data_IF_430904824447
#
_entry.id   IF_430904824447
#
_cell.length_a   1.000
_cell.length_b   1.000
_cell.length_c   1.000
_cell.angle_alpha   90.00
_cell.angle_beta   90.00
_cell.angle_gamma   90.00
#
_symmetry.space_group_name_H-M   'P 1'
#
loop_
_entity.id
_entity.type
_entity.pdbx_description
1 polymer ?
#
# COMPACT_ATOMS: atom_id res chain seq x y z
N UNK A 1 37.11 -15.33 -6.71
CA UNK A 1 36.03 -14.80 -6.81
C UNK A 1 35.32 -14.66 -5.86
N UNK A 2 35.78 -13.44 -5.66
CA UNK A 2 34.62 -12.67 -4.61
C UNK A 2 33.27 -12.10 -4.48
N UNK A 3 32.66 -13.17 -3.68
CA UNK A 3 31.19 -13.24 -3.81
C UNK A 3 30.95 -11.60 -3.05
N UNK A 4 30.23 -10.08 -3.73
CA UNK A 4 29.98 -9.47 -3.61
C UNK A 4 28.29 -9.60 -3.03
N UNK A 5 28.76 -9.30 -1.46
CA UNK A 5 27.98 -9.06 -0.62
C UNK A 5 26.82 -8.16 -1.10
N UNK A 6 25.62 -8.20 -1.75
CA UNK A 6 24.91 -6.89 -1.99
C UNK A 6 24.31 -6.25 -0.83
N UNK A 7 24.82 -5.31 -0.44
CA UNK A 7 24.76 -4.57 1.02
C UNK A 7 23.96 -4.02 0.28
N UNK A 8 22.14 -4.01 0.53
CA UNK A 8 20.96 -3.35 0.39
C UNK A 8 21.39 -2.04 1.81
N UNK A 9 21.39 -1.02 1.28
CA UNK A 9 21.42 0.22 2.37
C UNK A 9 20.03 0.57 2.42
N UNK A 10 19.92 1.10 3.62
CA UNK A 10 18.52 1.52 4.33
C UNK A 10 17.74 2.37 3.69
N UNK A 11 18.76 3.56 2.69
CA UNK A 11 18.34 4.59 1.36
C UNK A 11 17.37 3.58 0.62
N UNK A 12 17.88 2.51 0.20
CA UNK A 12 17.09 1.63 -1.36
C UNK A 12 16.36 0.88 -0.80
N UNK A 13 15.88 0.95 0.81
CA UNK A 13 14.46 0.27 0.70
C UNK A 13 12.96 1.18 0.91
N UNK A 14 13.89 2.54 1.31
CA UNK A 14 12.83 4.07 0.75
C UNK A 14 12.74 3.96 -0.43
N UNK A 15 13.22 3.90 -1.88
CA UNK A 15 13.25 4.12 -3.03
C UNK A 15 11.59 3.62 -3.54
N UNK A 16 11.22 4.80 -4.51
CA UNK A 16 9.95 4.66 -5.01
C UNK A 16 10.54 4.07 -6.59
N UNK A 17 9.89 2.69 -7.00
CA UNK A 17 10.00 2.05 -8.26
C UNK A 17 8.81 3.15 -8.98
N UNK A 18 8.05 3.60 -8.87
CA UNK A 18 6.69 4.00 -9.31
C UNK A 18 7.17 5.69 -9.39
N UNK A 19 8.22 6.30 -10.61
CA UNK A 19 8.59 7.86 -10.82
C UNK A 19 7.04 8.47 -10.25
N UNK A 20 6.87 9.17 -9.49
CA UNK A 20 5.58 10.09 -9.04
C UNK A 20 5.78 11.39 -10.04
N UNK A 21 6.80 11.63 -11.20
CA UNK A 21 6.57 12.57 -12.16
C UNK A 21 5.63 12.03 -13.27
N UNK A 22 5.85 10.64 -13.31
CA UNK A 22 5.39 10.12 -14.69
C UNK A 22 3.83 9.39 -14.23
N UNK A 23 2.91 9.46 -12.98
CA UNK A 23 1.54 8.97 -12.76
C UNK A 23 0.84 9.60 -13.89
N UNK A 24 0.10 8.58 -14.51
CA UNK A 24 -1.32 9.07 -15.21
C UNK A 24 -2.43 9.61 -14.26
N UNK A 25 -2.50 10.94 -14.20
CA UNK A 25 -3.26 11.42 -13.81
C UNK A 25 -4.82 12.70 -14.74
N UNK A 26 -6.08 13.04 -14.06
CA UNK A 26 -6.42 14.34 -15.12
C UNK A 26 -5.90 15.36 -14.85
N UNK A 27 -5.43 16.36 -16.35
CA UNK A 27 -4.62 17.10 -16.72
C UNK A 27 -5.34 18.34 -15.79
N UNK A 28 -6.49 18.62 -15.45
CA UNK A 28 -7.27 19.87 -14.73
C UNK A 28 -6.62 19.57 -13.57
N UNK A 29 -6.20 18.83 -12.69
CA UNK A 29 -5.60 18.58 -11.33
C UNK A 29 -5.02 19.23 -11.27
N UNK A 30 -4.87 19.91 -9.92
CA UNK A 30 -3.57 20.33 -9.43
C UNK A 30 -2.78 19.83 -8.39
N UNK A 31 -2.31 18.94 -8.77
CA UNK A 31 -1.32 18.05 -7.90
C UNK A 31 -0.20 18.61 -7.28
N UNK A 32 0.50 18.50 -5.77
CA UNK A 32 1.65 18.51 -5.72
C UNK A 32 2.49 17.45 -5.49
N UNK A 33 4.04 17.98 -5.17
CA UNK A 33 4.67 16.87 -5.20
C UNK A 33 4.43 15.77 -4.39
N UNK A 34 4.08 15.91 -3.05
CA UNK A 34 3.35 15.49 -2.23
C UNK A 34 2.38 14.20 -2.72
N UNK A 35 1.72 14.80 -3.67
CA UNK A 35 0.31 14.09 -3.94
C UNK A 35 0.78 12.95 -4.90
N UNK A 36 1.56 13.17 -6.23
CA UNK A 36 2.45 12.76 -6.48
C UNK A 36 3.34 11.24 -6.04
N UNK A 37 4.06 11.72 -4.63
CA UNK A 37 4.55 11.04 -3.92
C UNK A 37 4.21 10.00 -3.06
N UNK A 38 2.95 10.32 -2.59
CA UNK A 38 1.90 9.40 -2.19
C UNK A 38 1.06 8.58 -2.90
N UNK A 39 0.99 8.97 -3.71
CA UNK A 39 0.24 7.60 -4.58
C UNK A 39 1.68 7.26 -5.26
N UNK A 40 2.12 7.49 -5.25
CA UNK A 40 3.62 6.54 -6.09
C UNK A 40 3.93 4.97 -4.75
N UNK A 41 3.45 5.65 -3.44
CA UNK A 41 4.30 4.99 -2.75
C UNK A 41 3.12 4.06 -2.61
N UNK A 42 1.44 4.28 -2.87
CA UNK A 42 0.98 3.46 -2.27
C UNK A 42 0.61 2.32 -3.74
N UNK A 43 0.83 2.84 -4.80
CA UNK A 43 1.25 2.11 -6.09
C UNK A 43 2.34 1.09 -5.51
N UNK A 44 3.79 1.54 -5.34
CA UNK A 44 4.50 0.74 -4.98
C UNK A 44 4.51 -0.59 -4.18
N UNK A 45 3.35 -0.42 -3.19
CA UNK A 45 2.83 -1.04 -1.77
C UNK A 45 1.84 -2.38 -2.73
N UNK A 46 1.04 -1.75 -3.40
CA UNK A 46 -0.18 -2.48 -3.76
C UNK A 46 0.80 -3.38 -5.17
N UNK A 47 1.52 -3.24 -5.88
CA UNK A 47 2.66 -3.72 -6.64
C UNK A 47 3.32 -4.77 -6.01
N UNK A 48 3.24 -4.86 -4.32
CA UNK A 48 4.12 -6.06 -3.62
C UNK A 48 5.22 -5.35 -3.49
N UNK A 49 5.55 -4.35 -3.80
CA UNK A 49 7.06 -3.72 -3.61
C UNK A 49 7.47 -2.73 -2.45
N UNK A 50 6.16 -2.52 -1.29
CA UNK A 50 5.71 -2.56 0.00
C UNK A 50 7.44 -3.20 1.09
N UNK A 51 8.24 -2.25 1.48
CA UNK A 51 8.56 -1.93 2.78
C UNK A 51 8.97 -1.62 4.04
N UNK A 52 9.17 -2.09 5.10
CA UNK A 52 8.98 -1.43 6.41
C UNK A 52 9.35 0.38 6.48
N UNK A 53 10.21 0.19 5.69
CA UNK A 53 11.08 1.51 5.89
C UNK A 53 9.83 2.57 4.76
N UNK A 54 9.35 1.92 3.86
CA UNK A 54 8.61 2.96 2.92
C UNK A 54 6.97 3.26 3.84
N UNK A 55 6.65 2.57 4.33
CA UNK A 55 5.47 2.26 5.46
C UNK A 55 5.98 3.71 6.53
N UNK A 56 6.96 3.66 6.95
CA UNK A 56 7.39 4.41 8.63
C UNK A 56 7.79 5.64 7.99
N UNK A 57 8.14 5.77 6.21
CA UNK A 57 8.70 7.22 5.80
C UNK A 57 7.27 7.90 4.92
N UNK A 58 5.60 6.78 4.51
CA UNK A 58 4.98 7.77 4.42
C UNK A 58 3.60 7.65 4.89
N UNK A 59 3.78 6.95 5.93
CA UNK A 59 2.39 6.57 6.89
C UNK A 59 2.47 7.32 8.34
N UNK A 60 1.45 8.20 9.06
CA UNK A 60 2.13 8.92 10.04
C UNK A 60 1.59 7.79 11.46
N UNK A 61 2.25 7.65 12.42
CA UNK A 61 2.14 6.15 13.28
C UNK A 61 0.31 6.25 13.92
N UNK A 62 -0.48 7.27 13.74
CA UNK A 62 -1.72 6.87 13.95
C UNK A 62 -2.50 6.36 12.77
N UNK A 63 -1.75 6.20 12.03
CA UNK A 63 -2.79 6.24 10.64
C UNK A 63 -3.33 4.93 10.35
N UNK A 64 -4.50 4.60 9.30
CA UNK A 64 -5.71 3.82 9.42
C UNK A 64 -5.73 3.41 8.06
N UNK A 65 -5.70 2.19 7.71
CA UNK A 65 -5.87 1.34 6.67
C UNK A 65 -7.36 0.70 6.68
N UNK A 66 -8.24 0.90 5.93
CA UNK A 66 -9.76 0.10 5.66
C UNK A 66 -9.72 -0.23 4.26
N UNK A 67 -10.55 -1.20 4.44
CA UNK A 67 -10.77 -2.40 3.06
C UNK A 67 -12.62 -3.04 3.73
N UNK A 68 -13.46 -3.73 2.53
CA UNK A 68 -14.62 -4.12 3.39
C UNK A 68 -14.27 -5.30 4.18
N UNK A 69 -13.42 -6.30 4.64
CA UNK A 69 -13.34 -6.73 5.21
C UNK A 69 -12.36 -6.71 6.70
N UNK A 70 -11.36 -6.25 6.30
CA UNK A 70 -10.51 -5.43 7.60
C UNK A 70 -10.10 -4.07 7.67
N UNK A 71 -9.54 -3.72 8.86
CA UNK A 71 -9.24 -2.71 9.69
C UNK A 71 -7.68 -2.35 10.25
N UNK A 72 -7.15 -1.71 10.00
CA UNK A 72 -5.92 -1.36 10.59
C UNK A 72 -5.85 0.01 11.07
N UNK A 73 -5.70 0.31 12.60
CA UNK A 73 -5.93 1.33 13.35
C UNK A 73 -4.50 1.97 13.98
N UNK A 74 -2.97 1.82 13.46
CA UNK A 74 -2.21 1.72 13.46
C UNK A 74 -1.20 2.12 12.47
N UNK A 75 0.26 2.29 12.64
CA UNK A 75 1.08 2.45 11.74
C UNK A 75 1.64 0.61 11.42
N UNK A 76 1.76 0.10 12.48
CA UNK A 76 1.73 -1.28 12.82
C UNK A 76 1.21 -2.05 12.12
N UNK A 77 -0.15 -1.78 12.35
CA UNK A 77 -1.33 -2.78 11.78
C UNK A 77 -1.53 -2.11 10.22
N UNK A 78 -1.50 -1.09 10.00
CA UNK A 78 -1.56 -0.58 8.32
C UNK A 78 -0.28 -1.67 7.56
N UNK A 79 0.97 -1.71 8.21
CA UNK A 79 2.27 -2.20 7.60
C UNK A 79 1.53 -3.95 7.73
N UNK A 80 1.08 -4.23 8.73
CA UNK A 80 0.28 -5.83 8.78
C UNK A 80 -0.43 -6.04 7.59
N UNK A 81 -1.52 -5.49 7.14
CA UNK A 81 -2.15 -5.31 5.79
C UNK A 81 -1.52 -5.54 4.61
N UNK A 82 -0.59 -4.40 3.95
CA UNK A 82 -0.35 -3.70 3.28
C UNK A 82 0.93 -4.37 2.79
N UNK A 83 2.01 -4.75 3.66
CA UNK A 83 2.74 -5.82 3.37
C UNK A 83 2.96 -7.37 3.42
N UNK A 84 1.43 -7.69 4.55
CA UNK A 84 1.15 -8.71 3.64
C UNK A 84 0.94 -9.46 1.94
N UNK A 85 0.86 -8.24 1.10
CA UNK A 85 0.57 -8.88 -0.19
C UNK A 85 1.46 -9.64 -1.17
N UNK A 86 2.42 -9.08 -0.41
CA UNK A 86 3.78 -9.96 -1.13
C UNK A 86 4.55 -11.48 -0.44
N UNK A 87 3.77 -11.55 0.56
CA UNK A 87 3.62 -12.92 1.41
C UNK A 87 2.84 -13.76 1.04
N UNK A 88 1.94 -13.63 -0.06
CA UNK A 88 0.74 -14.08 -0.09
C UNK A 88 0.99 -14.52 -1.99
N UNK A 89 1.04 -13.62 -2.73
CA UNK A 89 0.92 -13.00 -4.14
C UNK A 89 2.22 -14.01 -4.50
N UNK A 90 2.32 -14.80 -5.90
CA UNK A 90 3.15 -14.74 -6.50
C UNK A 90 3.81 -13.68 -7.05
N UNK A 91 3.12 -12.99 -7.89
CA UNK A 91 3.26 -11.63 -8.08
C UNK A 91 1.91 -11.10 -8.12
N UNK A 92 2.25 -9.75 -9.13
CA UNK A 92 1.17 -8.78 -9.27
C UNK A 92 1.41 -7.69 -10.11
N UNK A 93 0.50 -7.19 -10.52
CA UNK A 93 0.49 -6.57 -12.15
C UNK A 93 -0.30 -5.64 -12.08
N UNK A 94 -0.03 -4.17 -12.23
CA UNK A 94 -1.20 -3.04 -12.63
C UNK A 94 -1.40 -2.96 -13.82
N UNK A 95 -2.20 -2.92 -14.52
CA UNK A 95 -3.35 -2.64 -15.45
C UNK A 95 -3.73 -1.53 -15.88
N UNK A 96 -3.99 -0.59 -14.42
CA UNK A 96 -4.56 0.52 -14.95
C UNK A 96 -4.01 1.21 -13.39
N UNK A 97 -3.72 2.21 -13.67
CA UNK A 97 -3.30 3.68 -12.30
C UNK A 97 -3.75 4.68 -12.59
N UNK A 98 -4.66 5.78 -12.48
CA UNK A 98 -5.40 6.81 -13.18
C UNK A 98 -5.13 7.67 -11.64
N UNK A 99 -4.68 8.62 -11.07
CA UNK A 99 -5.45 9.49 -10.05
C UNK A 99 -6.72 10.73 -11.05
N UNK A 100 -7.87 10.57 -10.63
CA UNK A 100 -8.79 10.98 -10.99
C UNK A 100 -9.65 11.55 -10.52
N UNK A 101 -9.56 12.29 -8.49
CA UNK A 101 -9.66 13.35 -8.35
C UNK A 101 -8.68 13.90 -7.20
N UNK A 102 -8.86 15.18 -6.98
CA UNK A 102 -8.70 15.64 -5.41
C UNK A 102 -9.01 16.55 -5.03
N UNK A 103 -9.75 16.56 -3.91
CA UNK A 103 -10.56 17.00 -2.81
C UNK A 103 -9.29 17.75 -1.85
N UNK A 104 -9.22 18.74 -1.76
CA UNK A 104 -8.46 19.62 -0.69
C UNK A 104 -8.92 19.98 0.62
N UNK A 105 -8.61 19.41 1.34
CA UNK A 105 -9.06 19.85 3.13
C UNK A 105 -10.14 19.28 3.85
N UNK A 106 -10.17 18.48 3.35
CA UNK A 106 -11.62 17.20 3.72
C UNK A 106 -11.08 16.51 5.43
N UNK A 107 -12.29 17.06 6.16
CA UNK A 107 -12.30 16.13 7.51
C UNK A 107 -12.10 15.13 7.12
N UNK A 108 -11.22 14.21 8.15
CA UNK A 108 -10.93 12.92 8.32
C UNK A 108 -10.57 12.13 9.64
N UNK A 109 -10.39 11.08 9.83
CA UNK A 109 -10.26 10.38 11.18
C UNK A 109 -9.09 9.41 11.25
N UNK A 110 -7.83 9.57 12.29
CA UNK A 110 -6.88 8.68 11.94
C UNK A 110 -7.41 7.56 12.82
N UNK A 111 -6.48 6.50 12.83
CA UNK A 111 -6.72 5.32 13.71
C UNK A 111 -6.70 5.72 15.17
N UNK A 112 -5.91 6.12 16.03
CA UNK A 112 -6.40 7.00 17.54
C UNK A 112 -7.40 7.38 17.15
N UNK A 113 -8.56 8.11 16.34
CA UNK A 113 -9.56 8.72 16.80
C UNK A 113 -9.68 10.44 16.59
N UNK A 114 -8.47 10.64 16.07
CA UNK A 114 -7.88 12.39 16.07
C UNK A 114 -8.65 12.62 14.42
N UNK A 115 -9.58 14.00 14.94
CA UNK A 115 -9.52 14.49 13.71
C UNK A 115 -8.78 15.48 12.87
N UNK A 116 -8.67 15.30 11.79
CA UNK A 116 -7.76 15.98 10.69
C UNK A 116 -8.04 16.54 9.62
N UNK A 117 -7.76 17.45 9.25
CA UNK A 117 -7.85 17.66 7.61
C UNK A 117 -6.75 17.42 6.70
N UNK A 118 -7.38 16.72 5.58
CA UNK A 118 -6.35 16.04 4.37
C UNK A 118 -7.19 16.47 3.16
N UNK A 119 -5.80 16.32 2.30
CA UNK A 119 -6.29 16.30 0.90
C UNK A 119 -6.47 14.84 0.74
N UNK A 120 -7.44 14.90 0.09
CA UNK A 120 -8.17 13.54 -0.79
C UNK A 120 -8.21 13.05 -1.68
N UNK A 121 -6.87 12.19 -2.18
CA UNK A 121 -6.37 11.92 -3.72
C UNK A 121 -7.72 10.51 -3.85
N UNK A 122 -8.17 10.37 -4.73
CA UNK A 122 -8.47 9.04 -5.69
C UNK A 122 -8.23 8.72 -6.71
N UNK A 123 -7.81 7.68 -7.08
CA UNK A 123 -7.17 6.60 -7.67
C UNK A 123 -7.79 5.51 -8.22
N UNK A 124 -8.38 5.49 -9.74
CA UNK A 124 -8.89 4.20 -10.08
C UNK A 124 -7.55 3.40 -10.45
N UNK A 125 -7.82 2.18 -10.31
CA UNK A 125 -6.81 1.23 -9.83
C UNK A 125 -7.46 -0.17 -10.35
N UNK A 126 -6.51 -0.64 -11.05
CA UNK A 126 -6.99 -1.86 -11.79
C UNK A 126 -5.44 -2.83 -11.81
N UNK A 127 -5.47 -4.04 -10.87
CA UNK A 127 -4.77 -5.21 -10.50
C UNK A 127 -5.09 -6.76 -10.35
N UNK A 128 -4.13 -7.32 -11.00
CA UNK A 128 -4.26 -8.48 -11.06
C UNK A 128 -2.70 -9.23 -9.87
N UNK A 129 -3.99 -9.90 -9.28
CA UNK A 129 -2.87 -10.39 -7.68
C UNK A 129 -3.35 -12.11 -8.31
N UNK A 130 -1.97 -12.62 -8.33
CA UNK A 130 -1.55 -14.05 -8.89
C UNK A 130 -1.04 -14.47 -7.18
N UNK A 131 -2.29 -15.42 -6.86
CA UNK A 131 -2.08 -15.80 -5.42
C UNK A 131 -1.00 -17.25 -5.37
N UNK A 132 0.44 -17.30 -4.30
CA UNK A 132 1.09 -18.30 -4.41
C UNK A 132 0.33 -19.82 -4.11
N UNK A 133 -0.96 -19.74 -3.67
CA UNK A 133 -1.92 -20.85 -3.72
C UNK A 133 -3.18 -20.23 -3.69
N UNK A 134 -3.98 -20.44 -4.55
CA UNK A 134 -5.09 -20.55 -5.26
C UNK A 134 -5.16 -19.84 -6.41
N UNK A 135 -6.71 -19.08 -6.71
CA UNK A 135 -6.97 -18.21 -8.26
C UNK A 135 -5.64 -16.63 -8.45
N UNK A 136 -6.16 -16.42 -9.16
CA UNK A 136 -5.78 -15.59 -10.07
C UNK A 136 -7.25 -13.84 -9.60
N UNK A 137 -6.98 -13.31 -8.99
CA UNK A 137 -8.14 -12.06 -9.28
C UNK A 137 -7.63 -10.98 -9.76
N UNK A 138 -8.21 -10.52 -10.96
CA UNK A 138 -8.07 -9.10 -10.82
C UNK A 138 -9.17 -8.36 -10.37
N UNK A 139 -8.81 -6.72 -10.10
CA UNK A 139 -9.66 -6.20 -9.05
C UNK A 139 -9.88 -4.89 -9.91
N UNK A 140 -11.04 -4.23 -9.89
CA UNK A 140 -10.94 -2.85 -9.84
C UNK A 140 -11.30 -2.30 -8.59
N UNK A 141 -10.89 -1.18 -8.21
CA UNK A 141 -10.55 -0.54 -7.01
C UNK A 141 -10.62 0.72 -7.50
N UNK A 142 -11.18 1.42 -6.11
CA UNK A 142 -11.53 2.57 -6.14
C UNK A 142 -10.37 2.83 -4.41
N UNK A 143 -8.82 3.86 -4.95
CA UNK A 143 -8.08 3.75 -3.52
C UNK A 143 -8.62 5.50 -2.87
N UNK A 144 -8.30 5.19 -1.95
CA UNK A 144 -8.75 7.09 -1.44
C UNK A 144 -8.04 7.41 -0.42
N UNK A 145 -6.67 7.95 -1.02
CA UNK A 145 -5.70 8.18 -0.04
C UNK A 145 -5.48 9.81 0.91
N UNK A 146 -6.05 9.41 1.98
CA UNK A 146 -6.00 10.80 2.74
C UNK A 146 -4.32 11.56 3.16
N UNK A 147 -4.21 12.31 2.50
CA UNK A 147 -2.48 12.79 2.52
C UNK A 147 -2.23 14.20 3.38
N UNK A 148 -1.56 14.14 4.03
CA UNK A 148 -0.99 15.79 5.06
C UNK A 148 0.30 15.91 4.80
N UNK A 149 1.06 17.00 5.34
CA UNK A 149 2.13 17.06 5.47
C UNK A 149 2.91 16.31 5.95
N UNK A 150 2.36 15.86 7.03
CA UNK A 150 3.07 14.90 8.03
C UNK A 150 2.93 13.13 7.32
N UNK A 151 2.37 13.17 6.49
CA UNK A 151 1.97 11.67 5.59
C UNK A 151 0.98 11.21 5.36
N UNK A 152 0.22 9.66 5.32
CA UNK A 152 -0.77 9.55 5.11
C UNK A 152 -1.24 8.69 6.24
N UNK A 153 -2.58 9.64 6.50
CA UNK A 153 -3.43 9.20 7.81
C UNK A 153 -4.22 7.99 7.73
N UNK A 154 -4.98 8.52 6.29
CA UNK A 154 -5.84 7.49 6.17
C UNK A 154 -6.07 6.79 4.80
N UNK A 155 -5.63 5.81 4.21
CA UNK A 155 -5.85 4.53 3.03
C UNK A 155 -7.10 3.78 3.10
N UNK A 156 -7.69 3.67 1.85
CA UNK A 156 -8.96 3.00 1.85
C UNK A 156 -9.03 1.99 0.48
N UNK A 157 -9.12 1.43 0.39
CA UNK A 157 -9.23 0.07 -0.55
C UNK A 157 -10.82 -0.17 -0.74
N UNK A 158 -11.15 0.63 -1.68
CA UNK A 158 -13.14 -0.06 -2.21
C UNK A 158 -12.49 -0.63 -3.41
N UNK A 159 -12.50 -2.08 -3.44
CA UNK A 159 -13.08 -2.83 -4.58
C UNK A 159 -14.24 -2.73 -4.78
N UNK A 160 -14.37 -2.47 -6.44
CA UNK A 160 -15.53 -2.38 -6.71
C UNK A 160 -16.75 -3.52 -7.12
N UNK A 161 -18.04 -3.79 -7.74
CA UNK A 161 -19.30 -4.20 -7.21
C UNK A 161 -18.97 -5.75 -7.80
N UNK A 162 -17.86 -6.02 -8.83
CA UNK A 162 -18.00 -6.94 -9.84
C UNK A 162 -16.87 -8.53 -9.07
N UNK A 163 -17.20 -8.03 -7.88
CA UNK A 163 -16.31 -9.04 -7.33
C UNK A 163 -17.37 -10.55 -6.47
N UNK A 164 -16.36 -11.91 -6.99
CA UNK A 164 -17.27 -13.03 -6.84
C UNK A 164 -17.59 -12.95 -5.30
N UNK A 165 -18.80 -12.64 -4.60
CA UNK A 165 -19.39 -12.52 -3.17
C UNK A 165 -19.29 -13.95 -2.35
N UNK A 166 -18.29 -15.18 -2.93
CA UNK A 166 -17.65 -16.26 -2.13
C UNK A 166 -16.68 -16.20 -2.11
N UNK A 167 -15.72 -16.46 -3.49
CA UNK A 167 -13.82 -16.61 -3.24
C UNK A 167 -13.33 -15.39 -3.10
N UNK A 168 -13.55 -13.94 -3.61
CA UNK A 168 -12.76 -12.79 -3.65
C UNK A 168 -12.91 -12.17 -1.70
N UNK A 169 -14.17 -12.85 -1.38
CA UNK A 169 -14.23 -12.04 0.37
C UNK A 169 -13.56 -13.22 1.31
N UNK A 170 -13.19 -14.68 0.41
CA UNK A 170 -12.55 -15.55 1.23
C UNK A 170 -11.14 -15.13 0.78
N UNK A 171 -10.91 -14.39 -0.33
CA UNK A 171 -9.46 -14.16 -1.02
C UNK A 171 -9.25 -12.95 0.46
N UNK A 172 -9.89 -12.21 -0.05
CA UNK A 172 -9.66 -10.61 1.33
C UNK A 172 -9.29 -11.37 2.33
N UNK A 173 -10.31 -12.39 3.32
CA UNK A 173 -9.98 -12.78 4.44
C UNK A 173 -9.10 -13.97 4.82
N UNK A 174 -8.24 -14.63 3.47
CA UNK A 174 -6.83 -14.98 3.41
C UNK A 174 -5.78 -13.80 3.37
N UNK A 175 -5.47 -12.78 3.14
CA UNK A 175 -4.92 -11.78 2.85
C UNK A 175 -5.30 -11.40 4.31
N UNK A 176 -6.48 -11.11 4.98
CA UNK A 176 -6.63 -10.09 5.94
C UNK A 176 -6.90 -11.53 6.85
N UNK A 177 -7.17 -12.63 7.46
CA UNK A 177 -7.89 -13.01 8.02
C UNK A 177 -7.03 -14.52 8.97
N UNK A 178 -5.80 -14.39 8.43
CA UNK A 178 -4.54 -14.46 9.56
C UNK A 178 -4.51 -13.21 10.21
N UNK A 179 -5.53 -13.07 10.81
CA UNK A 179 -5.13 -12.46 12.72
C UNK A 179 -4.03 -13.46 12.95
N UNK A 180 -2.73 -13.34 12.57
CA UNK A 180 -2.16 -13.83 13.83
C UNK A 180 -1.49 -12.72 14.27
N UNK A 181 -1.03 -12.61 15.67
CA UNK A 181 -1.29 -11.89 16.68
C UNK A 181 -0.39 -10.70 16.39
N UNK A 182 -0.71 -10.01 16.26
CA UNK A 182 -0.53 -7.82 15.37
C UNK A 182 0.62 -7.94 15.14
N UNK A 183 1.91 -8.88 14.26
CA UNK A 183 3.25 -8.89 14.37
C UNK A 183 3.87 -9.42 13.05
N UNK A 184 2.72 -10.99 12.82
CA UNK A 184 3.52 -11.99 12.18
C UNK A 184 3.88 -11.67 10.99
N UNK A 185 5.07 -11.54 10.52
CA UNK A 185 5.81 -11.15 9.57
C UNK A 185 6.10 -9.76 9.24
N UNK A 186 5.87 -8.89 9.48
CA UNK A 186 6.40 -7.40 9.48
C UNK A 186 8.09 -6.98 10.06
N UNK A 187 8.51 -6.57 9.28
CA UNK A 187 10.03 -6.56 9.92
C UNK A 187 10.09 -5.87 10.95
N UNK A 188 10.87 -6.03 12.11
CA UNK A 188 11.15 -5.29 13.11
C UNK A 188 11.96 -3.82 13.42
N UNK A 189 12.89 -4.08 12.15
CA UNK A 189 13.92 -3.54 11.94
C UNK A 189 14.62 -3.21 10.68
N UNK A 190 15.19 -2.93 10.08
CA UNK A 190 16.01 -2.15 8.93
C UNK A 190 16.52 -3.90 8.47
N UNK A 191 17.41 -4.73 9.30
CA UNK A 191 17.89 -5.50 8.70
C UNK A 191 17.21 -7.04 8.51
N UNK A 192 15.45 -7.21 9.05
CA UNK A 192 14.96 -8.14 8.71
C UNK A 192 14.06 -7.33 7.40
N UNK A 193 13.96 -5.83 7.13
CA UNK A 193 13.34 -5.15 6.04
C UNK A 193 14.32 -5.67 4.65
N UNK A 194 15.46 -5.45 5.01
CA UNK A 194 16.50 -5.62 3.42
C UNK A 194 16.12 -7.30 3.29
N UNK A 195 16.71 -8.38 4.22
CA UNK A 195 16.32 -9.61 4.49
C UNK A 195 15.16 -10.04 3.52
N UNK A 196 13.89 -9.43 3.83
CA UNK A 196 12.60 -9.45 2.96
C UNK A 196 12.54 -9.05 1.88
N UNK A 197 13.30 -7.55 1.58
CA UNK A 197 13.21 -7.33 0.29
C UNK A 197 14.04 -8.44 -0.77
N UNK A 198 15.03 -8.38 -0.14
CA UNK A 198 15.87 -9.46 -0.98
C UNK A 198 15.33 -10.92 -1.60
N UNK A 199 14.62 -11.13 -0.54
CA UNK A 199 14.15 -12.84 -0.66
C UNK A 199 12.86 -12.71 -1.72
N UNK A 200 12.08 -11.42 -1.66
CA UNK A 200 11.27 -10.81 -2.25
C UNK A 200 11.35 -10.04 -3.79
N UNK A 201 12.56 -10.00 -4.24
CA UNK A 201 13.10 -9.58 -5.17
C UNK A 201 12.84 -7.59 -5.38
N UNK A 202 12.27 -7.59 -4.54
CA UNK A 202 11.78 -5.72 -4.27
C UNK A 202 13.05 -5.02 -4.48
N UNK A 203 14.60 -5.49 -4.44
CA UNK A 203 15.63 -5.03 -4.46
C UNK A 203 16.69 -5.79 -4.77
#
# INVERSE_FOLDING_TARGET
MTSQSNTVSASSLGELHNDPSKLSYDPTLKLSKRHLEHAALVLDIFQGKGTMTKINNGFTEDSIYEDPVAIGHDRQEVAGQLLHISTVTSSTKTNKFNIIDLTSNVETETGSKRKVKADLIQVEFNHDLNFKIGPTYNLDTTLQIYSTEEGIVRLQDRPGDKIPDNGFAMALRKLNGVVAPKVAGVPQNQKEDAEKALKQDII
#
